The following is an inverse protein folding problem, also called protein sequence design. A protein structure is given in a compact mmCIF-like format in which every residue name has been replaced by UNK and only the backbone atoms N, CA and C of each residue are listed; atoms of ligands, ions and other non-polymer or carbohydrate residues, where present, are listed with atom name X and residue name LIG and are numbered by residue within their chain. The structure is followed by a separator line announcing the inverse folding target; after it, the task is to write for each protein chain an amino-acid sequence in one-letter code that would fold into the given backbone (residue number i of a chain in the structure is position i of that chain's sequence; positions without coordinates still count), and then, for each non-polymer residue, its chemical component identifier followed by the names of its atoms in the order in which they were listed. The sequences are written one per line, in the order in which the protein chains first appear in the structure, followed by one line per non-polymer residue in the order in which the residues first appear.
data_IF_898314628329
#
_entry.id   IF_898314628329
#
_cell.length_a   1.000
_cell.length_b   1.000
_cell.length_c   1.000
_cell.angle_alpha   90.00
_cell.angle_beta   90.00
_cell.angle_gamma   90.00
#
_symmetry.space_group_name_H-M   'P 1'
#
loop_
_entity.id
_entity.type
_entity.pdbx_description
1 polymer ?
#
# COMPACT_ATOMS: atom_id res chain seq x y z
N UNK A 1 12.62 -41.58 9.41
CA UNK A 1 14.33 -40.81 8.85
C UNK A 1 13.69 -40.20 7.81
N UNK A 2 14.27 -39.03 7.21
CA UNK A 2 14.04 -37.73 7.95
C UNK A 2 13.48 -36.80 7.49
N UNK A 3 12.60 -36.03 8.47
CA UNK A 3 11.78 -34.84 7.39
C UNK A 3 12.68 -33.51 7.45
N UNK A 4 13.36 -33.29 6.21
CA UNK A 4 13.66 -32.00 6.53
C UNK A 4 12.54 -30.57 6.53
N UNK A 5 13.12 -29.86 7.76
CA UNK A 5 12.38 -29.08 7.94
C UNK A 5 12.97 -27.53 7.16
N UNK A 6 12.09 -26.90 6.21
CA UNK A 6 12.12 -25.84 4.90
C UNK A 6 12.20 -24.42 6.32
N UNK A 7 13.19 -24.12 6.92
CA UNK A 7 12.78 -22.90 7.98
C UNK A 7 12.36 -21.86 6.52
N UNK A 8 11.45 -21.09 6.65
CA UNK A 8 11.18 -20.07 5.82
C UNK A 8 10.64 -18.96 6.53
N UNK A 9 11.90 -18.01 7.54
CA UNK A 9 11.97 -17.21 8.23
C UNK A 9 12.43 -15.88 7.19
N UNK A 10 11.33 -14.72 7.11
CA UNK A 10 12.08 -13.83 5.92
C UNK A 10 13.04 -12.77 6.67
N UNK A 11 14.08 -13.79 6.52
CA UNK A 11 15.15 -12.95 6.34
C UNK A 11 14.96 -11.41 5.00
N UNK A 12 15.36 -10.56 6.00
CA UNK A 12 15.11 -9.71 4.61
C UNK A 12 16.25 -9.90 3.16
N UNK A 13 15.67 -10.19 1.87
CA UNK A 13 16.06 -11.05 1.01
C UNK A 13 16.82 -9.98 0.70
N UNK A 14 18.67 -9.96 0.78
CA UNK A 14 19.33 -9.37 0.57
C UNK A 14 19.56 -9.57 -1.28
N UNK A 15 19.65 -8.53 -2.10
CA UNK A 15 18.96 -9.12 -3.53
C UNK A 15 20.82 -8.74 -3.88
N UNK A 16 21.34 -9.43 -5.16
CA UNK A 16 22.36 -9.44 -5.59
C UNK A 16 22.19 -9.04 -6.73
N UNK A 17 23.63 -8.71 -7.32
CA UNK A 17 23.62 -7.61 -9.14
C UNK A 17 23.42 -9.20 -9.71
N UNK A 18 22.40 -8.91 -10.44
CA UNK A 18 21.98 -10.00 -11.45
C UNK A 18 23.15 -9.58 -12.57
N UNK A 19 23.83 -8.76 -12.89
CA UNK A 19 24.75 -8.61 -13.99
C UNK A 19 26.29 -9.68 -13.31
N UNK A 20 26.68 -9.24 -12.18
CA UNK A 20 27.73 -9.93 -11.76
C UNK A 20 27.55 -11.06 -11.72
N UNK A 21 26.14 -11.61 -11.49
CA UNK A 21 25.83 -13.07 -11.61
C UNK A 21 26.11 -13.51 -12.78
N UNK A 22 25.55 -13.19 -14.16
CA UNK A 22 26.19 -13.62 -15.39
C UNK A 22 27.74 -13.91 -15.81
N UNK A 23 28.27 -13.29 -14.86
CA UNK A 23 29.64 -13.24 -14.90
C UNK A 23 30.23 -14.47 -13.82
N UNK A 24 29.76 -14.82 -13.05
CA UNK A 24 30.00 -15.93 -12.24
C UNK A 24 30.26 -15.04 -10.46
N UNK A 25 30.47 -13.95 -10.87
CA UNK A 25 30.70 -12.93 -9.61
C UNK A 25 29.48 -12.91 -8.40
N UNK A 26 29.41 -12.61 -7.09
CA UNK A 26 28.35 -12.49 -6.56
C UNK A 26 29.18 -11.30 -5.75
N UNK A 27 28.21 -10.12 -5.85
CA UNK A 27 28.08 -8.85 -5.31
C UNK A 27 26.47 -8.32 -4.62
N UNK A 28 26.49 -7.82 -3.67
CA UNK A 28 25.39 -7.38 -3.21
C UNK A 28 24.67 -6.05 -3.90
N UNK A 29 23.87 -5.95 -4.39
CA UNK A 29 22.96 -4.82 -4.97
C UNK A 29 23.38 -3.66 -4.42
N UNK A 30 22.99 -3.42 -3.05
CA UNK A 30 23.07 -1.82 -2.27
C UNK A 30 24.18 -1.40 -2.68
N UNK A 31 23.95 0.16 -3.29
CA UNK A 31 25.40 0.60 -3.11
C UNK A 31 26.11 -0.11 -4.57
N UNK A 32 26.19 -0.99 -5.03
CA UNK A 32 26.67 -1.72 -6.13
C UNK A 32 26.52 -1.49 -7.19
N UNK A 33 25.38 -0.64 -8.04
CA UNK A 33 25.02 -0.20 -9.05
C UNK A 33 25.90 0.83 -9.93
N UNK A 34 26.67 1.45 -9.02
CA UNK A 34 27.28 2.66 -10.12
C UNK A 34 28.74 1.96 -9.76
N UNK A 35 29.22 1.28 -9.41
CA UNK A 35 30.45 1.01 -8.61
C UNK A 35 30.46 -0.59 -9.50
N UNK A 36 29.52 -1.18 -10.34
CA UNK A 36 29.47 -2.49 -10.80
C UNK A 36 30.73 -2.58 -11.95
N UNK A 37 31.51 -3.80 -12.15
CA UNK A 37 32.77 -3.59 -13.07
C UNK A 37 31.90 -4.04 -14.67
N UNK A 38 30.95 -4.84 -14.44
CA UNK A 38 29.75 -5.12 -15.13
C UNK A 38 28.80 -4.26 -16.03
N UNK A 39 28.80 -2.98 -15.19
CA UNK A 39 27.88 -1.95 -15.63
C UNK A 39 27.35 -1.68 -17.10
N UNK A 40 28.40 -1.88 -17.94
CA UNK A 40 29.00 -1.53 -20.05
C UNK A 40 28.81 -3.04 -20.37
N UNK A 41 28.66 -3.90 -19.73
CA UNK A 41 28.80 -5.11 -20.61
C UNK A 41 27.74 -5.76 -21.43
N UNK A 42 27.82 -5.69 -22.40
CA UNK A 42 27.08 -6.06 -23.79
C UNK A 42 27.32 -7.79 -24.08
N UNK A 43 27.68 -8.56 -23.62
CA UNK A 43 27.62 -9.96 -23.74
C UNK A 43 26.32 -10.18 -24.15
N UNK A 44 25.91 -11.57 -24.29
CA UNK A 44 24.40 -12.07 -24.90
C UNK A 44 23.78 -11.94 -23.35
N UNK A 45 24.45 -12.76 -22.36
CA UNK A 45 23.94 -13.07 -21.13
C UNK A 45 23.20 -11.78 -20.49
N UNK A 46 23.77 -10.56 -20.20
CA UNK A 46 23.98 -9.34 -19.95
C UNK A 46 22.72 -8.81 -20.71
N UNK A 47 22.41 -9.06 -22.07
CA UNK A 47 21.53 -8.31 -22.87
C UNK A 47 20.38 -8.77 -22.60
N UNK A 48 20.50 -10.13 -21.77
CA UNK A 48 18.90 -10.84 -21.41
C UNK A 48 18.65 -10.50 -20.21
N UNK A 49 19.75 -10.19 -19.45
CA UNK A 49 19.39 -9.54 -18.17
C UNK A 49 18.66 -7.94 -18.04
N UNK A 50 18.81 -7.40 -19.15
CA UNK A 50 18.70 -5.96 -19.56
C UNK A 50 17.24 -6.19 -19.87
N UNK A 51 16.65 -6.60 -21.07
CA UNK A 51 15.28 -7.23 -20.99
C UNK A 51 14.51 -7.52 -20.12
N UNK A 52 14.93 -8.28 -19.19
CA UNK A 52 14.37 -8.92 -17.92
C UNK A 52 13.71 -7.56 -17.26
N UNK A 53 14.83 -6.87 -16.89
CA UNK A 53 14.69 -5.75 -16.63
C UNK A 53 13.85 -4.64 -16.49
N UNK A 54 14.01 -4.63 -18.19
CA UNK A 54 12.86 -3.84 -18.71
C UNK A 54 11.34 -4.27 -18.88
N UNK A 55 11.37 -5.78 -18.91
CA UNK A 55 10.03 -5.94 -18.71
C UNK A 55 9.30 -6.31 -16.87
N UNK A 56 10.23 -6.68 -16.24
CA UNK A 56 9.73 -6.40 -14.65
C UNK A 56 9.64 -4.68 -14.24
N UNK A 57 9.95 -3.71 -14.77
CA UNK A 57 9.37 -2.31 -14.74
C UNK A 57 8.64 -2.16 -15.41
N UNK A 58 7.83 -2.71 -16.35
CA UNK A 58 6.62 -2.66 -17.16
C UNK A 58 5.51 -3.16 -16.21
N UNK A 59 5.88 -4.55 -15.68
CA UNK A 59 4.74 -5.37 -15.17
C UNK A 59 4.47 -4.81 -13.24
N UNK A 60 5.94 -3.71 -13.36
CA UNK A 60 5.68 -3.29 -11.86
C UNK A 60 4.48 -2.25 -11.78
N UNK A 61 4.73 -1.25 -13.20
CA UNK A 61 4.04 -0.19 -13.50
C UNK A 61 2.60 -0.72 -13.49
N UNK A 62 2.76 -1.58 -13.99
CA UNK A 62 1.29 -2.16 -14.72
C UNK A 62 0.70 -2.51 -13.15
N UNK A 63 0.94 -3.54 -12.32
CA UNK A 63 0.30 -3.61 -10.99
C UNK A 63 0.37 -2.42 -9.94
N UNK A 64 1.20 -1.52 -10.25
CA UNK A 64 0.88 -0.20 -9.72
C UNK A 64 -0.31 0.63 -9.90
N UNK A 65 -0.30 0.85 -11.24
CA UNK A 65 -1.61 1.41 -11.47
C UNK A 65 -2.65 0.17 -11.59
N UNK A 66 -2.80 -0.66 -11.23
CA UNK A 66 -4.34 -1.30 -11.23
C UNK A 66 -4.77 -1.44 -9.71
N UNK A 67 -3.31 -1.44 -8.97
CA UNK A 67 -3.77 -0.77 -7.09
C UNK A 67 -4.04 0.25 -7.26
N UNK A 68 -3.68 1.23 -7.96
CA UNK A 68 -3.91 2.54 -7.69
C UNK A 68 -5.61 3.17 -8.01
N UNK A 69 -5.81 1.86 -9.15
CA UNK A 69 -7.27 2.30 -9.53
C UNK A 69 -8.33 1.66 -8.81
N UNK A 70 -8.05 0.47 -8.25
CA UNK A 70 -8.63 -0.76 -7.22
C UNK A 70 -8.95 0.70 -5.90
N UNK A 71 -8.04 1.15 -5.45
CA UNK A 71 -7.86 2.00 -3.92
C UNK A 71 -8.93 3.37 -4.16
N UNK A 72 -8.60 3.73 -5.99
CA UNK A 72 -9.86 4.76 -6.20
C UNK A 72 -11.17 4.65 -6.12
N UNK A 73 -11.12 3.71 -6.39
CA UNK A 73 -12.62 3.00 -6.69
C UNK A 73 -13.46 2.51 -4.90
N UNK A 74 -12.56 1.89 -4.33
CA UNK A 74 -12.97 1.64 -3.06
C UNK A 74 -13.21 2.89 -1.97
N UNK A 75 -12.34 4.08 -2.81
CA UNK A 75 -12.38 5.45 -1.58
C UNK A 75 -13.68 5.86 -2.22
N UNK A 76 -14.22 5.96 -3.69
CA UNK A 76 -15.74 6.47 -3.91
C UNK A 76 -16.77 5.88 -3.79
N UNK A 77 -16.44 4.64 -3.28
CA UNK A 77 -17.73 3.72 -2.94
C UNK A 77 -18.46 4.45 -1.52
N UNK A 78 -16.82 4.40 -0.68
CA UNK A 78 -17.06 4.90 0.68
C UNK A 78 -17.58 6.10 0.89
N UNK A 79 -17.27 7.19 0.00
CA UNK A 79 -17.74 8.64 -0.06
C UNK A 79 -18.89 8.42 -0.76
N UNK A 80 -19.91 7.66 -1.55
CA UNK A 80 -21.11 7.24 -1.71
C UNK A 80 -21.62 7.08 -0.67
N UNK A 81 -21.29 6.19 -0.23
CA UNK A 81 -21.97 5.47 0.70
C UNK A 81 -22.34 6.11 2.22
N UNK A 82 -21.28 7.02 2.69
CA UNK A 82 -21.47 8.32 3.44
C UNK A 82 -22.32 9.16 3.16
N UNK A 83 -22.22 9.67 1.85
CA UNK A 83 -23.45 10.47 1.76
C UNK A 83 -24.93 10.15 1.71
N UNK A 84 -25.27 8.86 1.03
CA UNK A 84 -26.30 8.36 1.30
C UNK A 84 -27.06 7.96 3.26
N UNK A 85 -25.95 7.93 4.11
CA UNK A 85 -26.54 8.01 5.10
C UNK A 85 -26.51 8.93 6.13
N UNK A 86 -26.42 10.23 5.53
CA UNK A 86 -27.03 11.01 6.00
C UNK A 86 -28.23 11.88 6.14
N UNK A 87 -28.53 11.96 6.89
CA UNK A 87 -30.01 12.48 7.06
C UNK A 87 -30.57 13.71 6.72
N UNK A 88 -31.17 14.65 5.61
CA UNK A 88 -30.95 15.26 4.98
C UNK A 88 -32.04 16.48 6.56
N UNK A 89 -31.59 16.81 7.37
CA UNK A 89 -31.86 18.21 7.94
C UNK A 89 -32.51 18.89 7.07
N UNK A 90 -33.56 19.08 7.33
CA UNK A 90 -34.62 20.08 5.55
C UNK A 90 -34.35 21.06 6.82
N UNK A 91 -33.98 22.30 7.00
CA UNK A 91 -34.55 23.45 7.47
C UNK A 91 -35.21 24.48 7.08
N UNK A 92 -36.20 23.86 7.87
CA UNK A 92 -38.04 25.37 7.54
C UNK A 92 -37.37 26.28 8.10
N UNK A 93 -36.93 27.48 7.83
CA UNK A 93 -37.09 28.66 8.15
C UNK A 93 -38.23 29.77 8.75
N UNK A 94 -38.56 30.16 9.67
CA UNK A 94 -39.27 30.90 10.17
C UNK A 94 -39.59 30.42 11.91
N UNK A 95 -39.34 31.70 12.95
CA UNK A 95 -39.53 32.62 13.29
C UNK A 95 -38.84 33.41 14.78
N UNK A 96 -38.38 34.30 14.94
CA UNK A 96 -37.58 34.37 16.06
C UNK A 96 -39.16 35.08 17.04
N UNK A 97 -39.21 34.78 18.39
CA UNK A 97 -39.66 35.27 19.65
C UNK A 97 -39.20 34.33 20.83
N UNK A 98 -38.58 34.98 21.66
CA UNK A 98 -38.75 34.68 23.20
C UNK A 98 -38.98 34.51 24.16
N UNK A 99 -38.69 33.27 24.91
CA UNK A 99 -38.59 33.06 26.45
C UNK A 99 -38.43 32.35 26.81
N UNK A 100 -37.72 31.88 28.40
CA UNK A 100 -37.79 31.42 29.32
C UNK A 100 -37.06 29.72 29.33
N UNK A 101 -36.05 29.65 30.07
CA UNK A 101 -35.73 28.46 30.74
C UNK A 101 -35.49 26.75 30.17
N UNK A 102 -34.73 26.69 29.83
CA UNK A 102 -34.31 25.47 30.57
C UNK A 102 -33.19 24.77 30.12
N UNK A 103 -32.13 24.39 31.24
CA UNK A 103 -30.90 23.64 31.22
C UNK A 103 -31.21 22.25 30.10
N UNK A 104 -30.49 21.95 29.28
CA UNK A 104 -30.16 20.45 28.82
C UNK A 104 -28.81 20.55 27.84
N UNK A 105 -28.01 20.54 29.24
CA UNK A 105 -26.49 20.16 28.74
C UNK A 105 -26.64 18.61 28.43
N UNK A 106 -26.03 18.97 27.28
CA UNK A 106 -25.04 17.47 27.18
C UNK A 106 -25.25 15.73 27.20
N UNK A 107 -26.27 15.42 25.88
CA UNK A 107 -26.31 14.09 25.86
C UNK A 107 -24.92 13.75 24.35
N UNK A 108 -23.92 13.62 24.80
CA UNK A 108 -22.71 12.66 24.12
C UNK A 108 -23.18 11.76 24.22
N UNK A 109 -24.08 10.67 23.81
CA UNK A 109 -24.15 9.31 23.60
C UNK A 109 -22.93 8.48 23.16
N UNK A 110 -22.51 8.38 24.25
CA UNK A 110 -21.02 7.50 23.98
C UNK A 110 -21.38 6.05 24.71
N UNK A 111 -21.33 5.24 24.27
CA UNK A 111 -21.80 3.69 24.12
C UNK A 111 -20.05 3.06 24.25
N UNK A 112 -19.74 2.92 25.70
CA UNK A 112 -18.76 1.40 25.42
C UNK A 112 -19.32 0.51 26.64
N UNK A 113 -20.09 -0.44 25.68
CA UNK A 113 -20.51 -1.95 26.60
C UNK A 113 -18.77 -2.26 26.36
N UNK A 114 -17.79 -2.37 27.53
CA UNK A 114 -16.78 -2.81 28.07
C UNK A 114 -16.71 -2.82 29.82
N UNK A 115 -17.38 -4.36 30.45
CA UNK A 115 -16.74 -4.79 31.12
C UNK A 115 -17.62 -6.41 31.79
N UNK A 116 -16.64 -7.10 31.69
CA UNK A 116 -16.39 -8.04 32.46
C UNK A 116 -17.25 -8.85 33.24
N UNK A 117 -17.23 -10.15 33.21
CA UNK A 117 -17.18 -11.42 33.72
C UNK A 117 -15.87 -12.40 33.44
#
# INVERSE_FOLDING_TARGET
MSKEAKSSDPSERMPHCQRCAQHNVKNRLRGHKQVCPFKDCTCPKCLVVIERQRLMADQIKLRRLQKKQRTKMLQKQKEEEEKESRPSETQTSAAPTVDGNSLFLSFFGFNPLFQSQ
#
